data_IF_527994038892
#
_entry.id   IF_527994038892
#
_cell.length_a   1.000
_cell.length_b   1.000
_cell.length_c   1.000
_cell.angle_alpha   90.00
_cell.angle_beta   90.00
_cell.angle_gamma   90.00
#
_symmetry.space_group_name_H-M   'P 1'
#
loop_
_entity.id
_entity.type
_entity.pdbx_description
1 polymer ?
#
# COMPACT_ATOMS: atom_id res chain seq x y z
N UNK A 1 -0.01 -17.03 9.81
CA UNK A 1 1.02 -16.27 9.20
C UNK A 1 0.17 -17.05 7.42
N UNK A 2 0.29 -15.72 6.73
CA UNK A 2 -0.04 -16.47 5.33
C UNK A 2 1.10 -16.86 4.43
N UNK A 3 1.41 -18.18 4.06
CA UNK A 3 2.29 -18.77 3.24
C UNK A 3 2.27 -17.44 1.93
N UNK A 4 3.76 -17.28 1.69
CA UNK A 4 4.30 -16.45 0.25
C UNK A 4 3.86 -16.52 -0.71
N UNK A 5 3.95 -17.69 -1.11
CA UNK A 5 3.02 -18.36 -2.39
C UNK A 5 2.00 -17.85 -2.84
N UNK A 6 1.08 -18.16 -1.51
CA UNK A 6 -0.35 -18.08 -1.49
C UNK A 6 -0.85 -16.58 -1.46
N UNK A 7 -0.35 -15.83 -1.11
CA UNK A 7 0.17 -13.95 -1.10
C UNK A 7 0.39 -13.98 -2.22
N UNK A 8 1.37 -14.14 -3.20
CA UNK A 8 1.68 -13.68 -4.24
C UNK A 8 0.86 -14.55 -5.31
N UNK A 9 0.13 -15.36 -5.76
CA UNK A 9 -1.11 -16.20 -6.43
C UNK A 9 -2.01 -15.03 -6.21
N UNK A 10 -2.40 -14.71 -3.98
CA UNK A 10 -3.35 -13.71 -4.72
C UNK A 10 -3.75 -12.23 -5.28
N UNK A 11 -2.49 -11.88 -5.04
CA UNK A 11 -2.08 -10.48 -5.81
C UNK A 11 -2.11 -10.65 -7.31
N UNK A 12 -1.78 -11.82 -7.83
CA UNK A 12 -1.53 -11.94 -9.34
C UNK A 12 -2.79 -11.95 -10.14
N UNK A 13 -3.70 -12.53 -8.77
CA UNK A 13 -5.38 -12.83 -9.45
C UNK A 13 -6.65 -11.82 -9.01
N UNK A 14 -5.79 -10.80 -8.67
CA UNK A 14 -6.34 -9.26 -8.21
C UNK A 14 -7.30 -9.01 -6.42
N UNK A 15 -6.26 -10.36 -6.51
CA UNK A 15 -7.33 -10.28 -4.85
C UNK A 15 -5.82 -10.15 -3.56
N UNK A 16 -6.32 -9.67 -2.35
CA UNK A 16 -5.63 -9.19 -1.28
C UNK A 16 -5.82 -9.61 0.11
N UNK A 17 -5.63 -9.96 0.66
CA UNK A 17 -6.26 -10.91 2.23
C UNK A 17 -6.57 -9.52 3.03
N UNK A 18 -6.97 -9.27 3.87
CA UNK A 18 -7.45 -8.30 4.93
C UNK A 18 -7.66 -8.95 6.14
N UNK A 19 -7.30 -8.21 7.44
CA UNK A 19 -8.23 -8.90 8.65
C UNK A 19 -9.64 -8.17 8.80
N UNK A 20 -10.31 -9.11 9.58
CA UNK A 20 -11.51 -9.05 10.15
C UNK A 20 -11.63 -8.41 11.62
N UNK A 21 -12.48 -7.92 11.82
CA UNK A 21 -12.62 -7.83 13.30
C UNK A 21 -12.59 -8.78 14.59
N UNK A 22 -12.75 -9.87 13.92
CA UNK A 22 -12.50 -10.80 14.96
C UNK A 22 -10.81 -11.60 14.54
N UNK A 23 -9.93 -10.86 14.15
CA UNK A 23 -8.83 -11.22 14.17
C UNK A 23 -8.47 -11.90 12.76
N UNK A 24 -9.99 -12.61 11.99
CA UNK A 24 -9.75 -13.70 11.04
C UNK A 24 -9.28 -13.00 9.49
N UNK A 25 -8.19 -13.69 8.83
CA UNK A 25 -8.22 -13.16 7.59
C UNK A 25 -9.01 -13.80 5.92
N UNK A 26 -9.90 -12.53 5.72
CA UNK A 26 -10.93 -12.98 4.42
C UNK A 26 -10.13 -12.17 3.06
N UNK A 27 -10.52 -12.87 1.73
CA UNK A 27 -9.54 -12.46 0.87
C UNK A 27 -10.48 -11.02 -0.30
N UNK A 28 -10.10 -10.05 -0.38
CA UNK A 28 -11.30 -9.11 -1.16
C UNK A 28 -10.64 -9.28 -2.69
N UNK A 29 -11.59 -8.77 -3.32
CA UNK A 29 -11.73 -8.46 -4.52
C UNK A 29 -13.02 -6.96 -4.64
N UNK A 30 -12.55 -6.13 -4.24
CA UNK A 30 -13.54 -5.24 -4.53
C UNK A 30 -14.45 -4.95 -6.17
N UNK A 31 -15.58 -4.46 -6.26
CA UNK A 31 -15.56 -3.95 -7.24
C UNK A 31 -16.53 -2.82 -7.21
N UNK A 32 -16.47 -1.37 -7.76
CA UNK A 32 -15.24 -0.95 -7.96
C UNK A 32 -14.25 -0.90 -7.40
N UNK A 33 -13.21 -1.60 -7.97
CA UNK A 33 -11.98 -1.34 -7.75
C UNK A 33 -11.04 0.01 -7.43
N UNK A 34 -10.65 0.62 -6.34
CA UNK A 34 -9.78 1.56 -5.98
C UNK A 34 -8.70 1.48 -6.58
N UNK A 35 -8.08 2.45 -7.43
CA UNK A 35 -7.09 2.56 -7.89
C UNK A 35 -6.45 4.64 -8.20
N UNK A 36 -5.21 4.58 -7.94
CA UNK A 36 -4.51 6.02 -8.43
C UNK A 36 -3.50 6.02 -9.77
N UNK A 37 -4.37 6.19 -10.75
CA UNK A 37 -3.67 6.59 -11.80
C UNK A 37 -2.10 7.72 -12.05
N UNK A 38 -1.23 6.94 -12.01
CA UNK A 38 -0.30 7.97 -11.77
C UNK A 38 0.20 8.93 -12.79
N UNK A 39 -0.24 9.22 -14.26
CA UNK A 39 -0.12 9.86 -15.16
C UNK A 39 -1.08 11.02 -15.12
N UNK A 40 -2.05 10.91 -13.79
CA UNK A 40 -3.40 11.94 -13.43
C UNK A 40 -2.99 12.26 -11.95
N UNK A 41 -2.46 11.65 -11.80
CA UNK A 41 -2.30 11.83 -10.05
C UNK A 41 -1.86 13.50 -9.39
N UNK A 42 -3.11 13.67 -8.73
CA UNK A 42 -3.17 15.32 -8.41
C UNK A 42 -2.40 15.36 -7.37
N UNK A 43 -1.34 16.44 -7.31
CA UNK A 43 -0.52 16.52 -5.88
C UNK A 43 -1.03 18.31 -4.97
N UNK A 44 -1.31 18.17 -4.32
CA UNK A 44 -2.10 19.31 -3.90
C UNK A 44 -0.96 19.85 -3.57
N UNK A 45 -1.29 21.51 -3.62
CA UNK A 45 -0.47 22.38 -3.40
C UNK A 45 0.42 22.74 -1.87
N UNK A 46 -0.49 22.41 -0.76
CA UNK A 46 0.60 22.07 0.27
C UNK A 46 1.36 20.78 0.43
N UNK A 47 0.60 19.77 -0.39
CA UNK A 47 1.92 18.79 -0.48
C UNK A 47 3.16 18.75 -1.24
N UNK A 48 3.05 19.79 -2.52
CA UNK A 48 3.81 20.48 -2.93
C UNK A 48 4.99 21.42 -2.95
N UNK A 49 4.82 22.25 -1.62
CA UNK A 49 5.22 23.13 -1.10
C UNK A 49 6.16 22.11 0.27
N UNK A 50 5.42 21.10 1.30
CA UNK A 50 6.15 20.78 1.95
C UNK A 50 7.26 20.02 0.93
N UNK A 51 7.18 18.99 -0.26
CA UNK A 51 8.29 18.31 -0.89
C UNK A 51 9.42 19.39 -1.02
N UNK A 52 9.02 20.69 -1.80
CA UNK A 52 9.99 21.70 -2.16
C UNK A 52 10.83 21.99 -0.97
N UNK A 53 10.66 21.75 0.34
CA UNK A 53 11.16 22.22 0.95
C UNK A 53 12.39 21.18 1.72
N UNK A 54 12.74 19.92 0.85
CA UNK A 54 13.69 18.73 1.13
C UNK A 54 13.64 18.53 2.58
N UNK A 55 13.41 18.50 3.17
CA UNK A 55 13.29 18.41 4.89
C UNK A 55 13.16 16.86 5.28
N UNK A 56 12.82 15.94 4.34
CA UNK A 56 13.02 14.38 4.16
C UNK A 56 14.07 13.84 3.45
N UNK A 57 14.46 13.07 3.46
CA UNK A 57 15.21 12.48 2.09
C UNK A 57 14.30 11.43 2.43
N UNK A 58 14.15 10.63 1.12
CA UNK A 58 13.50 9.76 0.82
C UNK A 58 14.70 8.27 0.64
N UNK A 59 14.20 7.20 0.96
CA UNK A 59 14.97 5.72 0.67
C UNK A 59 13.61 5.10 0.21
N UNK A 60 14.32 4.02 -0.42
CA UNK A 60 13.66 2.76 -0.44
C UNK A 60 14.88 1.78 0.03
N UNK A 61 13.48 0.25 0.53
CA UNK A 61 13.74 -0.44 1.01
C UNK A 61 15.01 -0.72 1.93
N UNK A 62 15.27 0.38 2.92
CA UNK A 62 16.29 1.04 3.97
C UNK A 62 15.64 0.05 5.13
N UNK A 63 14.06 -0.16 5.48
CA UNK A 63 13.91 -0.32 6.75
C UNK A 63 12.52 -0.58 6.87
N UNK A 64 12.16 -1.64 6.03
CA UNK A 64 10.96 -2.20 5.93
C UNK A 64 10.19 -2.73 6.76
N UNK A 65 10.45 -3.70 8.00
CA UNK A 65 10.37 -4.01 9.43
C UNK A 65 9.80 -2.95 10.10
N UNK A 66 10.53 -1.65 9.94
CA UNK A 66 10.16 -0.41 11.20
C UNK A 66 8.64 0.26 10.15
N UNK A 67 8.34 0.45 9.00
CA UNK A 67 7.36 1.00 8.22
C UNK A 67 6.15 0.18 8.49
N UNK A 68 6.23 -1.03 8.40
CA UNK A 68 5.66 -2.21 8.51
C UNK A 68 4.63 -2.27 9.86
N UNK A 69 5.35 -1.59 10.82
CA UNK A 69 5.15 -1.83 12.52
C UNK A 69 4.43 -0.64 13.26
N UNK A 70 4.91 0.44 12.19
CA UNK A 70 4.06 1.81 12.61
C UNK A 70 3.04 2.28 12.24
#
# INVERSE_FOLDING_TARGET
>A
MIESDLLLHGYRLGVFPMAMEDDSIEWFSPDPRGIIPLDSFHLPHAARRAWEQRKFEIKIDTAFADVIRE
#
